data_IF_297549203478
#
_entry.id   IF_297549203478
#
_cell.length_a   1.000
_cell.length_b   1.000
_cell.length_c   1.000
_cell.angle_alpha   90.00
_cell.angle_beta   90.00
_cell.angle_gamma   90.00
#
_symmetry.space_group_name_H-M   'P 1'
#
loop_
_entity.id
_entity.type
_entity.pdbx_description
1 polymer ?
#
# COMPACT_ATOMS: atom_id res chain seq x y z
N UNK A 1 -37.79 3.56 45.52
CA UNK A 1 -39.28 4.13 45.11
C UNK A 1 -39.38 4.82 43.91
N UNK A 2 -38.76 3.92 42.54
CA UNK A 2 -37.94 4.57 41.08
C UNK A 2 -38.78 3.24 39.97
N UNK A 3 -39.37 2.25 40.51
CA UNK A 3 -40.30 1.41 39.86
C UNK A 3 -41.29 1.84 39.46
N UNK A 4 -42.25 2.79 39.08
CA UNK A 4 -44.01 2.49 38.51
C UNK A 4 -43.48 3.83 37.71
N UNK A 5 -42.89 4.93 38.64
CA UNK A 5 -42.85 6.20 37.20
C UNK A 5 -42.16 5.72 36.10
N UNK A 6 -41.23 4.56 36.06
CA UNK A 6 -40.31 4.51 34.89
C UNK A 6 -41.17 3.40 34.21
N UNK A 7 -42.49 2.96 34.50
CA UNK A 7 -42.64 1.62 33.91
C UNK A 7 -44.18 2.57 33.08
N UNK A 8 -44.56 3.95 34.05
CA UNK A 8 -45.27 4.26 33.17
C UNK A 8 -45.28 5.64 32.30
N UNK A 9 -43.68 5.86 32.36
CA UNK A 9 -43.13 6.66 30.98
C UNK A 9 -43.35 6.08 30.10
N UNK A 10 -42.56 4.42 30.01
CA UNK A 10 -42.15 3.64 29.11
C UNK A 10 -43.85 3.21 28.16
N UNK A 11 -44.85 3.39 28.74
CA UNK A 11 -45.77 2.90 28.35
C UNK A 11 -46.94 4.28 27.41
N UNK A 12 -46.74 5.46 27.84
CA UNK A 12 -46.80 6.60 27.45
C UNK A 12 -45.91 7.02 26.19
N UNK A 13 -44.99 6.58 26.52
CA UNK A 13 -44.00 6.79 25.44
C UNK A 13 -44.19 5.34 23.96
N UNK A 14 -44.59 4.47 23.99
CA UNK A 14 -45.37 3.75 23.13
C UNK A 14 -46.69 3.82 22.53
N UNK A 15 -47.55 4.55 23.20
CA UNK A 15 -49.06 4.71 22.70
C UNK A 15 -48.48 6.46 21.38
N UNK A 16 -48.03 7.19 21.65
CA UNK A 16 -47.59 8.53 21.19
C UNK A 16 -46.92 8.13 20.16
N UNK A 17 -46.03 7.11 19.56
CA UNK A 17 -45.08 6.38 18.85
C UNK A 17 -45.82 6.01 17.75
N UNK A 18 -47.14 5.42 18.22
CA UNK A 18 -48.05 4.48 17.32
C UNK A 18 -48.72 5.09 16.49
N UNK A 19 -49.26 6.01 17.20
CA UNK A 19 -50.67 6.89 16.62
C UNK A 19 -49.73 8.09 15.41
N UNK A 20 -48.61 8.72 16.13
CA UNK A 20 -48.09 9.57 15.30
C UNK A 20 -46.92 8.41 14.26
N UNK A 21 -46.92 6.76 14.10
CA UNK A 21 -46.48 6.42 13.02
C UNK A 21 -47.83 6.28 12.40
N UNK A 22 -48.93 5.85 12.62
CA UNK A 22 -50.22 5.58 12.12
C UNK A 22 -50.57 6.97 11.26
N UNK A 23 -50.66 7.53 11.69
CA UNK A 23 -50.84 8.90 11.28
C UNK A 23 -50.10 9.60 9.98
N UNK A 24 -48.19 9.28 10.03
CA UNK A 24 -47.26 9.53 9.14
C UNK A 24 -47.81 8.01 8.11
N UNK A 25 -47.68 7.01 8.36
CA UNK A 25 -48.11 6.04 7.59
C UNK A 25 -49.48 5.99 6.75
N UNK A 26 -50.45 6.62 7.13
CA UNK A 26 -51.53 7.13 6.20
C UNK A 26 -51.32 8.64 5.31
N UNK A 27 -50.56 9.29 5.65
CA UNK A 27 -50.10 10.44 4.73
C UNK A 27 -48.77 10.01 4.08
N UNK A 28 -48.09 8.99 4.06
CA UNK A 28 -47.13 8.45 3.47
C UNK A 28 -47.86 7.69 2.17
N UNK A 29 -49.11 6.99 2.67
CA UNK A 29 -49.41 5.82 1.87
C UNK A 29 -50.41 6.75 1.02
N UNK A 30 -50.69 7.87 1.03
CA UNK A 30 -51.37 9.00 0.34
C UNK A 30 -50.56 9.65 -0.91
N UNK A 31 -49.72 10.15 -0.05
CA UNK A 31 -48.36 10.96 -1.01
C UNK A 31 -47.89 9.74 -1.96
N UNK A 32 -47.24 8.73 -1.44
CA UNK A 32 -46.93 7.59 -2.34
C UNK A 32 -48.00 7.23 -3.49
N UNK A 33 -48.89 7.02 -3.35
CA UNK A 33 -50.19 6.99 -3.98
C UNK A 33 -50.46 7.62 -5.42
N UNK A 34 -50.36 8.81 -4.77
CA UNK A 34 -50.19 10.50 -5.24
C UNK A 34 -48.83 10.60 -6.50
N UNK A 35 -47.92 9.87 -5.54
CA UNK A 35 -46.90 10.22 -6.36
C UNK A 35 -46.72 8.82 -7.96
N UNK A 36 -47.18 7.80 -7.08
CA UNK A 36 -47.21 6.75 -8.16
C UNK A 36 -48.32 6.88 -9.48
N UNK A 37 -49.25 7.60 -8.76
CA UNK A 37 -49.95 7.80 -10.14
C UNK A 37 -49.48 9.10 -10.80
N UNK A 38 -48.80 10.10 -10.35
CA UNK A 38 -47.99 10.84 -11.12
C UNK A 38 -46.81 10.63 -11.74
N UNK A 39 -46.43 9.66 -11.40
CA UNK A 39 -45.08 8.68 -12.70
C UNK A 39 -45.86 8.10 -13.05
N UNK A 40 -46.74 7.35 -13.07
CA UNK A 40 -47.31 6.49 -14.17
C UNK A 40 -47.95 6.88 -15.16
N UNK A 41 -47.96 8.54 -14.76
CA UNK A 41 -48.45 9.19 -16.00
C UNK A 41 -47.37 10.39 -16.14
N UNK A 42 -46.75 10.20 -17.02
CA UNK A 42 -45.69 11.03 -17.54
C UNK A 42 -46.34 12.00 -18.44
N UNK A 43 -46.26 13.72 -18.32
CA UNK A 43 -46.23 14.62 -18.74
C UNK A 43 -48.16 14.66 -19.70
N UNK A 44 -48.79 15.89 -19.33
CA UNK A 44 -49.80 16.35 -20.03
C UNK A 44 -51.05 16.01 -20.44
N UNK A 45 -51.89 15.01 -19.44
CA UNK A 45 -53.22 15.11 -19.87
C UNK A 45 -53.93 15.65 -18.70
N UNK A 46 -54.51 17.12 -18.75
CA UNK A 46 -55.38 17.22 -18.02
C UNK A 46 -56.72 16.98 -17.62
N UNK A 47 -57.36 15.88 -18.35
CA UNK A 47 -58.29 15.00 -17.90
C UNK A 47 -57.96 14.50 -16.59
N UNK A 48 -56.82 14.02 -16.41
CA UNK A 48 -56.23 13.19 -14.73
C UNK A 48 -56.64 14.41 -14.02
N UNK A 49 -56.13 15.48 -13.88
CA UNK A 49 -56.32 16.63 -12.73
C UNK A 49 -57.96 16.70 -12.54
N UNK A 50 -58.31 16.87 -13.70
CA UNK A 50 -60.07 16.66 -13.35
C UNK A 50 -60.62 15.76 -12.82
N UNK A 51 -60.19 14.10 -13.17
CA UNK A 51 -60.36 13.29 -12.59
C UNK A 51 -60.21 13.08 -11.35
N UNK A 52 -58.88 13.46 -10.86
CA UNK A 52 -58.47 13.50 -9.10
C UNK A 52 -59.56 14.80 -8.60
N UNK A 53 -59.75 15.87 -9.29
CA UNK A 53 -60.75 16.67 -8.62
C UNK A 53 -61.97 16.43 -8.60
N UNK A 54 -62.74 15.55 -9.40
CA UNK A 54 -63.99 15.38 -9.49
C UNK A 54 -63.96 13.94 -8.33
N UNK A 55 -63.28 13.18 -8.64
CA UNK A 55 -63.08 12.04 -7.20
C UNK A 55 -62.66 12.86 -6.01
N UNK A 56 -62.44 13.93 -5.67
CA UNK A 56 -62.29 14.57 -4.28
C UNK A 56 -63.25 15.11 -3.86
N UNK A 57 -63.90 15.70 -4.90
CA UNK A 57 -65.35 15.99 -5.06
C UNK A 57 -66.27 15.00 -4.50
N UNK A 58 -66.41 14.22 -5.48
CA UNK A 58 -67.24 12.92 -4.99
C UNK A 58 -66.92 12.28 -3.44
N UNK A 59 -65.47 11.97 -3.20
CA UNK A 59 -65.30 11.90 -1.80
C UNK A 59 -65.59 12.79 -0.94
N UNK A 60 -65.56 13.92 -0.60
CA UNK A 60 -66.37 14.59 0.21
C UNK A 60 -67.73 14.47 0.15
N UNK A 61 -68.35 14.69 -0.84
CA UNK A 61 -69.95 14.54 -0.57
C UNK A 61 -70.11 13.11 -0.20
N UNK A 62 -69.42 12.53 -0.50
CA UNK A 62 -69.51 10.96 0.09
C UNK A 62 -70.12 10.96 2.05
N UNK A 63 -70.73 11.83 2.73
CA UNK A 63 -71.01 11.87 3.90
C UNK A 63 -72.55 11.62 3.93
N UNK A 64 -73.56 11.33 2.97
CA UNK A 64 -74.61 10.31 2.57
C UNK A 64 -74.15 9.32 1.95
N UNK A 65 -74.99 7.92 2.30
CA UNK A 65 -74.53 6.73 2.05
C UNK A 65 -75.28 6.26 0.92
N UNK A 66 -75.96 6.94 -0.29
CA UNK A 66 -76.18 6.94 -1.02
C UNK A 66 -75.09 6.88 -2.38
N UNK A 67 -74.31 8.01 -1.97
CA UNK A 67 -72.67 8.25 -2.49
C UNK A 67 -71.84 7.07 -3.32
N UNK A 68 -72.36 5.48 -2.09
CA UNK A 68 -71.00 4.62 -2.22
C UNK A 68 -71.66 3.76 -3.38
N UNK A 69 -72.95 3.69 -3.40
CA UNK A 69 -73.62 2.92 -4.23
C UNK A 69 -72.96 3.17 -6.56
N UNK A 70 -73.28 4.45 -6.67
CA UNK A 70 -73.41 5.36 -7.18
C UNK A 70 -71.76 5.29 -7.60
N UNK A 71 -70.60 5.19 -6.68
CA UNK A 71 -69.35 5.59 -7.15
C UNK A 71 -68.86 3.89 -7.55
N UNK A 72 -69.76 2.69 -7.09
CA UNK A 72 -69.49 1.58 -7.48
C UNK A 72 -70.18 1.22 -9.13
N UNK A 73 -71.17 1.71 -9.03
CA UNK A 73 -71.67 1.58 -10.48
C UNK A 73 -70.57 2.21 -11.52
N UNK A 74 -70.20 3.67 -11.08
CA UNK A 74 -69.10 4.50 -12.01
C UNK A 74 -68.16 3.68 -12.50
N UNK A 75 -67.23 3.61 -11.35
CA UNK A 75 -66.18 2.67 -11.50
C UNK A 75 -66.27 0.95 -12.32
N UNK A 76 -67.58 0.34 -12.08
CA UNK A 76 -67.84 -0.73 -12.55
C UNK A 76 -67.96 -0.53 -14.64
N UNK A 77 -68.75 0.26 -14.56
CA UNK A 77 -68.97 1.11 -15.92
C UNK A 77 -67.01 1.43 -16.42
N UNK A 78 -66.90 2.48 -15.86
CA UNK A 78 -64.98 2.40 -16.48
C UNK A 78 -64.17 1.52 -16.67
N UNK A 79 -64.56 0.50 -15.53
CA UNK A 79 -63.52 -1.25 -15.67
C UNK A 79 -64.29 -1.85 -16.66
N UNK A 80 -65.35 -1.44 -17.13
CA UNK A 80 -66.20 -2.66 -18.18
C UNK A 80 -65.26 -2.38 -19.49
N UNK A 81 -63.94 -1.24 -19.69
CA UNK A 81 -63.70 -1.18 -21.20
C UNK A 81 -62.41 -2.58 -20.83
N UNK A 82 -62.12 -3.34 -22.20
CA UNK A 82 -61.14 -4.20 -21.79
C UNK A 82 -60.06 -3.86 -21.82
N UNK A 83 -59.77 -2.36 -21.97
CA UNK A 83 -57.85 -2.31 -21.96
C UNK A 83 -57.71 -2.20 -20.35
N UNK A 84 -58.85 -1.66 -19.15
CA UNK A 84 -58.37 -1.59 -18.12
C UNK A 84 -57.94 -2.58 -17.49
N UNK A 85 -58.90 -4.19 -17.85
CA UNK A 85 -59.36 -5.22 -16.98
C UNK A 85 -57.42 -5.70 -17.05
N UNK A 86 -56.86 -5.53 -18.39
CA UNK A 86 -55.46 -5.99 -18.58
C UNK A 86 -54.55 -5.33 -17.55
N UNK A 87 -54.29 -4.06 -17.21
CA UNK A 87 -53.48 -2.84 -16.56
C UNK A 87 -53.85 -3.36 -14.83
N UNK A 88 -54.91 -3.97 -14.61
CA UNK A 88 -55.44 -4.44 -13.20
C UNK A 88 -54.90 -5.85 -12.82
N UNK A 89 -55.12 -6.38 -13.87
CA UNK A 89 -54.24 -8.04 -13.60
C UNK A 89 -52.76 -7.63 -13.60
N UNK A 90 -51.97 -6.90 -14.76
CA UNK A 90 -50.41 -6.93 -14.63
C UNK A 90 -49.94 -5.97 -13.46
N UNK A 91 -50.73 -5.29 -12.70
CA UNK A 91 -50.71 -4.34 -11.63
C UNK A 91 -50.65 -5.07 -10.22
N UNK A 92 -51.85 -6.39 -9.97
CA UNK A 92 -52.05 -7.12 -9.26
C UNK A 92 -50.98 -8.25 -9.34
N UNK A 93 -50.54 -8.54 -10.23
CA UNK A 93 -49.32 -9.88 -10.33
C UNK A 93 -47.61 -8.46 -10.29
N UNK A 94 -47.48 -7.84 -10.36
CA UNK A 94 -46.12 -7.04 -9.98
C UNK A 94 -46.78 -6.73 -8.88
N UNK A 95 -47.80 -6.74 -8.15
CA UNK A 95 -47.86 -6.76 -6.04
C UNK A 95 -47.93 -7.72 -5.87
N UNK A 96 -47.77 -8.96 -6.06
CA UNK A 96 -47.71 -10.44 -5.90
C UNK A 96 -46.18 -10.52 -5.67
N UNK A 97 -45.35 -9.94 -6.83
CA UNK A 97 -43.95 -10.28 -7.39
C UNK A 97 -42.84 -9.30 -6.21
N UNK A 98 -43.71 -8.23 -6.07
CA UNK A 98 -42.96 -7.44 -4.78
C UNK A 98 -43.21 -8.06 -3.60
N UNK A 99 -44.27 -8.69 -3.35
CA UNK A 99 -44.25 -9.13 -1.92
C UNK A 99 -43.65 -10.20 -1.77
N UNK A 100 -42.93 -11.57 -2.79
CA UNK A 100 -42.20 -12.50 -2.88
C UNK A 100 -40.72 -12.29 -2.76
N UNK A 101 -40.04 -10.94 -3.28
CA UNK A 101 -39.18 -10.44 -3.25
C UNK A 101 -38.41 -10.11 -2.19
N UNK A 102 -39.99 -8.78 -0.85
CA UNK A 102 -39.56 -8.71 -0.12
C UNK A 102 -39.25 -10.14 1.23
N UNK A 103 -40.31 -11.27 0.59
CA UNK A 103 -40.06 -12.04 1.75
C UNK A 103 -38.81 -13.23 1.95
N UNK A 104 -38.12 -12.63 0.18
CA UNK A 104 -37.17 -13.97 0.43
C UNK A 104 -35.53 -12.71 0.70
N UNK A 105 -35.78 -11.22 0.72
CA UNK A 105 -34.86 -10.17 1.22
C UNK A 105 -35.26 -10.71 2.46
N UNK A 106 -36.66 -10.82 3.74
CA UNK A 106 -36.41 -11.11 4.51
C UNK A 106 -35.39 -12.71 5.15
N UNK A 107 -36.06 -13.09 4.47
CA UNK A 107 -35.28 -14.82 5.14
C UNK A 107 -33.18 -14.41 4.91
N UNK A 108 -33.20 -13.92 3.40
CA UNK A 108 -31.77 -13.87 3.80
C UNK A 108 -31.49 -12.60 4.72
N UNK A 109 -31.54 -11.90 5.06
CA UNK A 109 -31.25 -11.06 6.31
C UNK A 109 -31.71 -11.62 7.74
N UNK A 110 -32.44 -12.80 7.83
CA UNK A 110 -32.37 -13.95 9.09
C UNK A 110 -31.29 -14.39 9.10
N UNK A 111 -31.14 -15.04 7.79
CA UNK A 111 -29.88 -16.33 8.06
C UNK A 111 -28.67 -15.25 7.92
N UNK A 112 -28.30 -14.31 7.91
CA UNK A 112 -27.13 -13.37 8.10
C UNK A 112 -26.41 -13.05 9.21
N UNK A 113 -27.86 -12.85 9.94
CA UNK A 113 -28.42 -12.72 11.66
C UNK A 113 -27.67 -14.34 12.47
N UNK A 114 -28.54 -15.29 11.75
CA UNK A 114 -27.99 -16.65 12.67
C UNK A 114 -26.56 -16.81 12.40
N UNK A 115 -25.66 -16.24 10.94
CA UNK A 115 -24.68 -16.50 10.86
C UNK A 115 -23.45 -15.25 11.82
N UNK A 116 -24.31 -14.06 12.31
CA UNK A 116 -23.71 -13.18 13.14
C UNK A 116 -23.77 -13.98 14.31
N UNK A 117 -24.81 -14.53 14.60
CA UNK A 117 -24.89 -15.02 16.28
C UNK A 117 -24.15 -16.26 16.67
N UNK A 118 -23.70 -16.94 15.41
CA UNK A 118 -22.56 -18.05 15.59
C UNK A 118 -21.40 -17.47 15.67
N UNK A 119 -20.84 -16.80 14.98
CA UNK A 119 -19.59 -16.46 15.35
C UNK A 119 -19.28 -15.40 16.44
N UNK A 120 -20.53 -14.58 17.09
CA UNK A 120 -20.02 -14.07 18.14
C UNK A 120 -20.24 -14.80 19.16
N UNK A 121 -21.40 -16.21 19.66
CA UNK A 121 -21.02 -17.04 20.06
C UNK A 121 -20.07 -18.04 20.33
N UNK A 122 -18.91 -17.86 19.12
CA UNK A 122 -17.94 -18.91 19.20
C UNK A 122 -17.10 -17.99 19.62
N UNK A 123 -16.84 -16.32 19.01
CA UNK A 123 -15.86 -15.37 20.13
C UNK A 123 -15.89 -15.42 21.77
N UNK A 124 -16.92 -15.48 22.46
CA UNK A 124 -17.39 -15.59 23.64
C UNK A 124 -16.89 -16.68 23.98
N UNK A 125 -16.88 -17.80 23.52
CA UNK A 125 -16.14 -18.96 23.90
C UNK A 125 -14.33 -18.91 24.02
N UNK A 126 -13.68 -18.06 23.19
CA UNK A 126 -12.57 -18.17 23.67
C UNK A 126 -12.22 -16.86 24.62
N UNK A 127 -13.09 -16.09 24.68
CA UNK A 127 -12.79 -15.21 26.28
C UNK A 127 -12.84 -15.42 27.46
N UNK A 128 -14.00 -16.48 27.84
CA UNK A 128 -14.12 -17.00 28.79
C UNK A 128 -13.48 -17.95 30.02
N UNK A 129 -12.59 -18.53 28.88
CA UNK A 129 -11.60 -19.17 29.67
C UNK A 129 -10.11 -18.57 29.60
N UNK A 130 -10.04 -17.67 29.80
CA UNK A 130 -9.10 -16.42 29.05
C UNK A 130 -8.63 -15.40 30.31
N UNK A 131 -8.66 -16.07 31.59
CA UNK A 131 -8.27 -14.32 32.34
C UNK A 131 -6.43 -15.09 32.75
N UNK A 132 -5.64 -15.76 31.82
CA UNK A 132 -4.29 -15.47 31.33
C UNK A 132 -4.25 -14.99 30.04
N UNK A 133 -5.42 -14.67 29.06
CA UNK A 133 -4.70 -14.23 28.05
C UNK A 133 -4.70 -12.65 27.74
N UNK A 134 -5.39 -12.13 27.80
CA UNK A 134 -5.40 -10.71 28.32
C UNK A 134 -3.56 -10.09 28.43
N UNK A 135 -2.62 -10.74 29.10
CA UNK A 135 -0.97 -10.59 28.82
C UNK A 135 -0.30 -11.06 27.66
N UNK A 136 -1.27 -11.91 26.81
CA UNK A 136 -0.27 -11.76 25.63
C UNK A 136 -1.09 -10.88 24.22
N UNK A 137 -2.08 -10.07 24.31
CA UNK A 137 -2.82 -9.19 23.82
C UNK A 137 -2.00 -8.39 23.68
N UNK A 138 -1.45 -7.82 24.49
CA UNK A 138 -0.15 -6.72 24.40
C UNK A 138 1.29 -7.08 24.69
N UNK A 139 1.98 -8.22 23.58
CA UNK A 139 2.99 -8.29 23.50
C UNK A 139 3.23 -7.08 22.76
N UNK A 140 3.73 -6.08 22.51
CA UNK A 140 5.05 -4.53 21.82
C UNK A 140 5.20 -5.53 21.12
N UNK A 141 5.24 -6.20 20.06
CA UNK A 141 6.24 -6.31 18.90
C UNK A 141 6.84 -5.44 18.18
N UNK A 142 8.46 -4.82 18.59
CA UNK A 142 8.91 -4.15 18.31
C UNK A 142 8.91 -4.00 16.87
N UNK A 143 7.99 -3.57 15.85
CA UNK A 143 8.00 -3.08 14.47
C UNK A 143 8.45 -1.84 14.05
N UNK A 144 9.70 -1.70 13.35
CA UNK A 144 10.29 -0.76 12.98
C UNK A 144 9.09 0.31 12.18
N UNK A 145 8.36 0.00 11.48
CA UNK A 145 6.87 0.50 11.21
C UNK A 145 6.39 1.36 12.16
N UNK A 146 5.89 1.37 13.10
CA UNK A 146 5.37 1.63 14.52
C UNK A 146 5.70 3.01 14.92
N UNK A 147 7.35 2.99 14.39
CA UNK A 147 8.16 3.94 14.75
C UNK A 147 7.93 5.37 13.47
N UNK A 148 7.88 6.85 14.16
CA UNK A 148 7.97 7.71 13.45
C UNK A 148 9.32 8.54 13.81
N UNK A 149 10.04 7.76 12.93
CA UNK A 149 11.88 8.09 13.33
C UNK A 149 12.24 8.03 11.35
N UNK A 150 12.81 9.04 11.67
CA UNK A 150 13.48 9.54 10.10
C UNK A 150 15.62 9.43 10.18
N UNK A 151 15.92 9.52 9.03
CA UNK A 151 17.43 9.49 9.09
C UNK A 151 18.52 9.83 10.37
N UNK A 152 17.65 11.02 11.20
CA UNK A 152 18.62 11.55 12.12
C UNK A 152 18.18 10.49 13.20
N UNK A 153 16.85 10.40 13.98
CA UNK A 153 16.60 9.48 14.97
C UNK A 153 17.05 8.06 14.50
N UNK A 154 17.31 7.55 13.47
CA UNK A 154 18.05 6.20 13.23
C UNK A 154 19.24 6.20 13.68
N UNK A 155 19.77 7.27 13.28
CA UNK A 155 21.34 7.81 13.67
C UNK A 155 21.74 7.55 15.38
N UNK A 156 20.51 7.80 16.42
CA UNK A 156 20.50 8.08 17.58
C UNK A 156 20.98 6.55 17.97
N UNK A 157 20.29 5.79 17.25
CA UNK A 157 20.52 4.24 18.09
C UNK A 157 21.52 3.61 17.79
N UNK A 158 22.50 3.05 19.24
CA UNK A 158 23.55 2.69 19.10
C UNK A 158 22.92 1.30 19.68
N UNK A 159 24.20 -0.23 19.19
CA UNK A 159 23.99 -1.21 19.93
C UNK A 159 24.17 -1.23 21.63
N UNK A 160 23.37 -1.89 22.20
CA UNK A 160 22.85 -1.75 23.48
C UNK A 160 21.70 -0.95 23.82
N UNK A 161 21.19 0.21 22.64
CA UNK A 161 20.64 0.96 23.66
C UNK A 161 18.68 0.40 23.24
N UNK A 162 18.14 0.99 24.17
CA UNK A 162 17.04 0.84 24.46
C UNK A 162 15.76 1.01 23.52
N UNK A 163 14.82 -0.02 22.83
CA UNK A 163 14.35 0.54 21.70
C UNK A 163 13.20 0.30 22.66
N UNK A 164 12.17 1.78 22.51
CA UNK A 164 10.57 2.19 22.54
C UNK A 164 10.58 2.53 23.98
N UNK A 165 9.40 3.15 23.99
CA UNK A 165 8.81 3.45 25.42
C UNK A 165 8.61 2.24 26.47
N UNK A 166 8.67 0.81 26.03
CA UNK A 166 8.69 -0.37 26.82
C UNK A 166 10.18 -1.11 27.78
N UNK A 167 11.28 0.08 27.14
CA UNK A 167 12.46 0.14 28.19
C UNK A 167 13.01 -1.17 27.95
N UNK A 168 13.13 -1.76 27.13
CA UNK A 168 13.56 -3.07 26.58
C UNK A 168 14.94 -3.01 25.54
N UNK A 169 15.83 -3.35 26.41
CA UNK A 169 17.51 -3.06 26.17
C UNK A 169 17.43 -3.91 24.67
N UNK A 170 17.68 -3.37 23.31
CA UNK A 170 17.46 -4.76 22.77
C UNK A 170 17.64 -4.37 21.26
N UNK A 171 18.14 -2.87 21.03
CA UNK A 171 18.84 -3.06 19.79
C UNK A 171 20.24 -3.78 19.62
N UNK A 172 20.28 -4.98 19.10
CA UNK A 172 21.14 -6.17 18.54
C UNK A 172 22.40 -5.35 17.69
N UNK A 173 23.74 -5.91 18.35
CA UNK A 173 24.84 -5.33 17.46
C UNK A 173 24.91 -5.59 16.22
N UNK A 174 25.70 -4.94 15.39
CA UNK A 174 25.29 -4.35 13.94
C UNK A 174 26.23 -5.50 13.12
N UNK A 175 26.21 -6.79 14.40
CA UNK A 175 27.05 -7.96 13.67
C UNK A 175 26.48 -8.77 12.56
N UNK A 176 25.92 -9.70 11.82
CA UNK A 176 26.14 -10.38 10.82
C UNK A 176 25.08 -10.51 9.60
N UNK A 177 24.02 -11.44 9.26
CA UNK A 177 23.35 -11.53 8.65
C UNK A 177 21.88 -11.45 8.69
N UNK A 178 21.61 -10.89 10.20
CA UNK A 178 20.27 -10.31 10.65
C UNK A 178 19.71 -9.38 9.83
N UNK A 179 20.68 -8.03 9.80
CA UNK A 179 20.42 -7.26 8.88
C UNK A 179 21.60 -6.47 7.94
N UNK A 180 21.16 -6.56 6.93
CA UNK A 180 21.78 -5.87 5.97
C UNK A 180 21.44 -5.05 4.57
N UNK A 181 22.00 -4.46 4.32
CA UNK A 181 22.00 -3.43 3.38
C UNK A 181 23.12 -3.61 1.98
N UNK A 182 22.07 -3.84 0.78
CA UNK A 182 23.32 -3.92 -0.44
C UNK A 182 22.67 -3.07 -1.45
N UNK A 183 23.07 -2.68 -2.44
CA UNK A 183 22.67 -1.68 -3.36
C UNK A 183 23.29 -1.73 -4.60
N UNK A 184 22.50 -1.64 -6.30
CA UNK A 184 23.31 -1.54 -7.47
C UNK A 184 23.38 -0.43 -7.69
N UNK A 185 23.77 0.39 -6.80
CA UNK A 185 24.75 2.00 -6.54
C UNK A 185 26.00 1.24 -7.28
N UNK A 186 26.42 1.48 -8.54
CA UNK A 186 28.13 1.27 -8.89
C UNK A 186 29.24 2.17 -8.08
N UNK A 187 30.23 1.00 -8.07
CA UNK A 187 31.30 1.61 -7.28
C UNK A 187 31.58 2.60 -7.57
N UNK A 188 31.45 3.31 -9.10
CA UNK A 188 32.01 4.62 -9.36
C UNK A 188 30.68 5.59 -8.93
N UNK A 189 29.99 5.52 -8.11
CA UNK A 189 28.96 6.73 -7.75
C UNK A 189 27.83 6.23 -7.79
N UNK A 190 26.28 7.10 -7.88
CA UNK A 190 25.15 7.17 -8.74
C UNK A 190 25.46 8.35 -9.22
N UNK A 191 24.51 8.31 -10.20
CA UNK A 191 24.14 9.51 -11.64
C UNK A 191 22.90 10.07 -10.82
N UNK A 192 22.96 11.68 -10.49
CA UNK A 192 21.74 12.28 -10.16
C UNK A 192 20.45 11.84 -10.91
N UNK A 193 19.39 11.65 -10.00
CA UNK A 193 17.75 11.69 -10.45
C UNK A 193 17.84 10.73 -10.89
N UNK A 194 18.56 9.46 -10.95
CA UNK A 194 18.34 8.12 -11.54
C UNK A 194 17.97 7.09 -10.49
N UNK A 195 17.04 6.16 -10.95
CA UNK A 195 16.75 5.22 -9.81
C UNK A 195 17.61 4.00 -9.25
N UNK A 196 17.69 3.81 -8.28
CA UNK A 196 18.56 2.82 -8.02
C UNK A 196 18.28 1.35 -7.19
N UNK A 197 18.07 0.64 -6.69
CA UNK A 197 17.96 -0.38 -5.81
C UNK A 197 18.76 -0.67 -4.49
N UNK A 198 17.82 -0.61 -3.56
CA UNK A 198 18.20 -1.09 -2.17
C UNK A 198 17.89 -2.87 -1.38
N UNK A 199 18.21 -3.47 -1.48
CA UNK A 199 17.86 -4.52 -1.13
C UNK A 199 18.81 -4.40 0.95
N UNK A 200 18.07 -4.82 1.33
CA UNK A 200 17.53 -5.16 2.60
C UNK A 200 17.71 -6.91 3.13
N UNK A 201 18.23 -7.27 3.81
CA UNK A 201 18.48 -8.81 3.73
C UNK A 201 18.24 -9.10 5.34
N UNK A 202 17.87 -9.91 5.55
CA UNK A 202 18.13 -10.89 6.66
C UNK A 202 17.75 -12.41 7.13
N UNK A 203 18.51 -13.07 8.01
CA UNK A 203 18.49 -14.48 8.02
C UNK A 203 17.30 -15.10 8.22
N UNK A 204 16.30 -14.15 9.57
CA UNK A 204 15.10 -14.47 9.57
C UNK A 204 14.18 -13.28 8.92
N UNK A 205 13.07 -14.04 8.54
CA UNK A 205 11.64 -12.96 8.12
C UNK A 205 11.60 -12.07 9.71
N UNK A 206 11.55 -10.84 8.99
CA UNK A 206 11.86 -9.37 10.04
C UNK A 206 10.89 -8.25 9.15
N UNK A 207 10.38 -7.70 9.99
CA UNK A 207 10.10 -6.37 9.17
C UNK A 207 11.25 -5.18 8.58
N UNK A 208 10.75 -4.34 7.91
CA UNK A 208 12.06 -3.48 7.79
C UNK A 208 12.32 -2.22 7.66
N UNK A 209 13.11 -0.98 7.76
CA UNK A 209 12.82 0.27 7.88
C UNK A 209 14.05 0.50 6.87
N UNK A 210 13.87 1.58 6.04
CA UNK A 210 14.88 1.74 5.78
C UNK A 210 15.12 3.61 5.44
N UNK A 211 16.35 4.26 5.81
CA UNK A 211 16.52 5.71 5.70
C UNK A 211 17.47 6.37 4.96
N UNK A 212 17.29 7.14 4.18
CA UNK A 212 18.63 8.17 3.48
C UNK A 212 18.77 9.78 4.09
N UNK A 213 20.08 10.22 4.04
CA UNK A 213 20.31 11.36 4.15
C UNK A 213 19.53 12.30 3.06
N UNK A 214 19.69 11.53 1.96
CA UNK A 214 19.63 12.30 0.73
C UNK A 214 18.89 11.46 -0.48
N UNK A 215 18.52 12.01 -1.42
CA UNK A 215 17.34 11.48 -2.43
C UNK A 215 16.36 11.22 -1.91
N UNK A 216 15.65 10.28 -2.52
CA UNK A 216 13.97 10.00 -2.25
C UNK A 216 13.74 8.46 -2.43
N UNK A 217 12.73 8.03 -1.29
CA UNK A 217 12.27 6.68 -1.75
C UNK A 217 10.53 6.98 -1.98
N UNK A 218 9.94 6.46 -2.65
CA UNK A 218 8.46 6.68 -3.01
C UNK A 218 7.25 7.31 -2.53
N UNK A 219 7.77 7.49 -0.95
CA UNK A 219 7.27 7.98 0.11
C UNK A 219 8.36 9.03 1.05
N UNK A 220 9.11 9.55 0.27
CA UNK A 220 9.91 10.45 0.99
C UNK A 220 11.41 10.04 1.62
N UNK A 221 11.87 9.96 2.37
CA UNK A 221 13.17 10.04 3.17
C UNK A 221 12.97 8.96 3.61
N UNK A 222 12.30 8.14 3.71
CA UNK A 222 11.94 6.68 4.58
C UNK A 222 10.95 5.91 3.64
N UNK A 223 11.88 4.61 3.82
CA UNK A 223 10.97 3.53 3.32
C UNK A 223 10.37 2.29 4.37
N UNK A 224 9.43 2.48 4.80
CA UNK A 224 8.49 1.14 5.87
C UNK A 224 7.59 0.48 5.26
N UNK A 225 8.48 -0.73 5.67
CA UNK A 225 7.82 -2.13 5.26
C UNK A 225 7.23 -2.72 6.47
N UNK A 226 5.53 -3.01 6.56
CA UNK A 226 5.30 -3.68 7.96
C UNK A 226 5.61 -5.32 7.29
N UNK A 227 5.18 -5.57 6.04
CA UNK A 227 5.59 -7.57 5.98
C UNK A 227 7.10 -7.70 6.42
N UNK A 228 6.65 -8.60 6.70
CA UNK A 228 8.22 -9.59 7.43
C UNK A 228 8.86 -10.59 6.17
N UNK A 229 9.92 -9.95 5.58
CA UNK A 229 10.56 -10.69 4.58
C UNK A 229 12.02 -10.80 4.86
N UNK A 230 12.78 -12.39 4.89
CA UNK A 230 14.31 -12.24 4.44
C UNK A 230 15.12 -11.21 3.24
N UNK A 231 14.22 -10.67 2.38
CA UNK A 231 14.31 -10.05 1.53
C UNK A 231 13.65 -8.56 1.16
N UNK A 232 13.93 -7.44 1.38
CA UNK A 232 12.92 -6.48 0.83
C UNK A 232 13.42 -5.50 -0.63
N UNK A 233 12.87 -5.14 -1.67
CA UNK A 233 13.80 -3.99 -2.23
C UNK A 233 13.09 -2.68 -2.19
N UNK A 234 13.93 -2.10 -1.48
CA UNK A 234 13.48 -0.16 -1.88
C UNK A 234 13.91 0.60 -3.10
N UNK A 235 13.45 0.94 -3.90
CA UNK A 235 13.06 1.92 -5.35
C UNK A 235 14.05 3.57 -4.44
N UNK A 236 14.93 4.08 -4.71
CA UNK A 236 15.57 5.38 -4.04
C UNK A 236 16.20 6.03 -5.55
N UNK A 237 15.79 7.23 -5.45
CA UNK A 237 15.85 8.59 -6.23
C UNK A 237 17.24 9.24 -6.17
N UNK A 238 18.28 9.00 -6.85
CA UNK A 238 19.57 10.41 -6.23
C UNK A 238 19.29 11.01 -6.41
N UNK A 239 19.82 11.75 -5.11
CA UNK A 239 19.70 13.56 -5.03
C UNK A 239 20.57 14.07 -6.35
N UNK A 240 20.41 15.19 -5.93
CA UNK A 240 21.01 16.24 -7.43
C UNK A 240 22.64 15.96 -7.23
N UNK A 241 23.28 15.70 -5.71
CA UNK A 241 24.67 15.84 -5.46
C UNK A 241 25.12 15.33 -4.22
N UNK A 242 26.38 15.05 -3.75
CA UNK A 242 26.50 15.39 -2.13
C UNK A 242 26.73 13.17 -2.08
N UNK A 243 27.25 13.42 -0.38
CA UNK A 243 27.10 11.61 -0.32
C UNK A 243 26.38 11.84 0.65
N UNK A 244 25.65 9.73 0.13
CA UNK A 244 24.46 9.46 1.04
C UNK A 244 24.93 8.58 2.03
N UNK A 245 23.90 8.82 3.03
CA UNK A 245 24.08 7.45 4.13
C UNK A 245 23.22 6.80 3.72
N UNK A 246 23.30 5.45 3.81
CA UNK A 246 21.72 4.54 3.90
C UNK A 246 22.34 3.99 5.71
N UNK A 247 20.60 3.57 6.30
CA UNK A 247 20.88 3.31 7.29
C UNK A 247 19.38 2.08 7.63
N UNK A 248 19.29 1.16 7.84
CA UNK A 248 18.16 0.34 7.83
C UNK A 248 18.24 -0.55 9.16
N UNK A 249 16.60 -0.96 9.90
CA UNK A 249 16.37 -1.02 10.83
C UNK A 249 15.67 -2.28 10.45
N UNK A 250 16.10 -3.65 10.95
CA UNK A 250 15.38 -5.26 10.76
C UNK A 250 14.70 -5.46 12.22
N UNK A 251 13.89 -5.75 12.52
CA UNK A 251 12.70 -6.41 13.43
C UNK A 251 11.67 -7.57 13.68
N UNK A 252 11.52 -8.14 14.61
CA UNK A 252 11.40 -9.71 14.36
C UNK A 252 9.62 -9.18 13.97
N UNK A 253 9.28 -7.97 14.80
CA UNK A 253 7.76 -7.71 15.31
C UNK A 253 6.81 -8.78 15.93
N UNK A 254 7.48 -9.38 17.19
CA UNK A 254 6.58 -10.17 18.06
C UNK A 254 7.13 -10.73 19.22
N UNK A 255 7.79 -12.18 19.30
CA UNK A 255 8.13 -13.00 20.32
C UNK A 255 9.33 -12.91 20.86
N UNK A 256 10.34 -12.15 20.03
CA UNK A 256 11.54 -11.77 20.10
C UNK A 256 11.23 -10.15 19.92
N UNK A 257 11.54 -9.27 21.12
CA UNK A 257 11.90 -7.75 21.84
C UNK A 257 12.79 -7.20 21.16
N UNK A 258 13.85 -8.12 19.88
CA UNK A 258 14.75 -7.24 19.40
C UNK A 258 14.69 -6.96 18.15
N UNK A 259 15.61 -5.60 17.96
CA UNK A 259 16.00 -5.20 16.85
C UNK A 259 17.07 -5.52 16.15
N UNK A 260 17.25 -4.73 15.11
CA UNK A 260 19.17 -5.30 14.31
C UNK A 260 19.15 -3.91 13.65
N UNK A 261 20.48 -2.99 13.60
CA UNK A 261 20.65 -2.42 13.19
C UNK A 261 21.36 -2.51 11.71
N UNK A 262 21.62 -2.37 10.81
CA UNK A 262 22.36 -2.71 9.63
C UNK A 262 23.34 -2.03 9.91
N UNK A 263 24.93 -2.41 9.30
CA UNK A 263 25.47 -1.63 8.95
C UNK A 263 25.59 -0.44 7.54
N UNK A 264 26.26 1.11 8.11
CA UNK A 264 25.58 1.89 6.88
C UNK A 264 26.40 1.74 5.76
N UNK A 265 25.26 1.81 4.56
CA UNK A 265 26.33 1.96 3.17
C UNK A 265 25.62 3.47 3.05
N UNK A 266 27.07 4.14 2.44
CA UNK A 266 27.96 5.11 2.09
C UNK A 266 27.70 5.23 0.69
N UNK A 267 27.26 5.77 -0.34
CA UNK A 267 27.23 6.18 -1.63
C UNK A 267 27.43 7.44 -2.30
N UNK A 268 28.69 7.56 -3.38
CA UNK A 268 28.54 9.19 -3.52
C UNK A 268 28.35 9.47 -4.91
N UNK A 269 28.04 10.39 -5.57
CA UNK A 269 28.10 11.20 -6.79
C UNK A 269 28.94 10.35 -7.99
N UNK A 270 28.82 10.00 -8.90
CA UNK A 270 29.17 10.07 -9.60
C UNK A 270 30.78 10.68 -10.58
N UNK A 271 31.70 10.82 -10.31
CA UNK A 271 32.69 11.89 -10.60
C UNK A 271 32.70 12.06 -12.25
N UNK A 272 32.10 12.55 -12.68
CA UNK A 272 32.05 12.54 -14.39
C UNK A 272 33.27 12.78 -14.70
N UNK A 273 34.16 12.15 -14.84
CA UNK A 273 35.33 12.76 -16.09
C UNK A 273 34.97 13.17 -17.34
N UNK A 274 34.65 14.31 -17.01
CA UNK A 274 34.56 15.04 -18.58
C UNK A 274 35.89 14.96 -19.16
N UNK A 275 36.08 14.21 -20.38
CA UNK A 275 37.02 13.92 -21.25
C UNK A 275 37.06 14.55 -22.15
N UNK A 276 37.58 15.93 -22.19
CA UNK A 276 37.53 16.91 -22.96
C UNK A 276 38.25 16.61 -24.48
N UNK A 277 37.60 15.76 -25.36
CA UNK A 277 38.09 15.23 -26.52
C UNK A 277 38.63 17.23 -27.88
N UNK A 278 39.63 16.84 -27.84
CA UNK A 278 40.99 18.33 -28.13
C UNK A 278 40.38 17.98 -29.66
N UNK A 279 39.09 18.11 -30.32
CA UNK A 279 39.69 17.99 -31.72
C UNK A 279 40.56 19.29 -32.74
N UNK A 280 41.59 18.91 -32.62
CA UNK A 280 42.75 19.53 -33.41
C UNK A 280 41.84 19.51 -34.69
N UNK A 281 41.52 20.84 -35.50
CA UNK A 281 41.09 21.11 -36.77
C UNK A 281 42.64 21.51 -37.10
N UNK A 282 43.07 20.46 -38.31
CA UNK A 282 43.98 20.25 -39.15
C UNK A 282 43.34 21.09 -40.62
N UNK A 283 43.47 22.46 -40.07
CA UNK A 283 43.55 23.02 -41.73
C UNK A 283 44.54 23.12 -42.40
N UNK A 284 44.40 22.44 -43.73
CA UNK A 284 44.54 22.37 -44.98
C UNK A 284 44.98 23.24 -46.00
N UNK A 285 46.14 24.30 -45.52
CA UNK A 285 46.57 25.55 -46.09
C UNK A 285 46.75 25.00 -47.62
N UNK A 286 46.07 25.13 -48.76
CA UNK A 286 46.36 24.22 -50.19
C UNK A 286 46.96 25.97 -50.67
N UNK A 287 48.38 25.85 -51.04
CA UNK A 287 49.46 26.59 -51.43
C UNK A 287 49.73 26.12 -52.99
N UNK A 288 49.21 26.99 -53.79
CA UNK A 288 49.26 27.10 -54.79
C UNK A 288 50.58 27.54 -55.36
N UNK A 289 51.68 26.02 -55.53
CA UNK A 289 53.40 26.31 -55.58
C UNK A 289 53.22 26.51 -57.68
N UNK A 290 53.99 27.52 -57.94
CA UNK A 290 54.30 27.81 -58.84
C UNK A 290 55.65 26.86 -58.99
N UNK A 291 55.76 25.87 -59.85
CA UNK A 291 57.33 24.78 -60.16
C UNK A 291 57.72 25.49 -60.48
N UNK A 292 58.92 25.77 -60.07
CA UNK A 292 60.53 25.65 -60.19
C UNK A 292 61.38 24.39 -59.26
N UNK A 293 61.62 23.56 -60.26
CA UNK A 293 62.59 22.20 -59.83
C UNK A 293 63.67 22.74 -59.05
N UNK A 294 63.52 22.53 -57.83
CA UNK A 294 64.86 22.06 -57.14
C UNK A 294 64.71 20.40 -55.58
N UNK A 295 65.34 20.23 -56.62
CA UNK A 295 65.82 18.23 -55.87
C UNK A 295 66.08 18.81 -53.99
N UNK A 296 65.20 18.95 -52.76
CA UNK A 296 65.46 18.77 -51.77
C UNK A 296 65.50 17.69 -50.70
N UNK A 297 66.47 16.88 -49.90
CA UNK A 297 66.60 15.57 -49.89
C UNK A 297 65.78 15.20 -48.13
N UNK A 298 64.87 14.23 -48.60
CA UNK A 298 63.99 14.01 -47.59
C UNK A 298 64.75 13.39 -46.37
N UNK A 299 64.61 14.08 -44.87
CA UNK A 299 64.68 13.15 -43.60
C UNK A 299 63.68 12.90 -43.08
N UNK A 300 63.54 11.61 -42.96
CA UNK A 300 62.21 11.09 -42.51
C UNK A 300 62.75 11.04 -40.58
N UNK A 301 62.14 11.50 -40.29
CA UNK A 301 62.19 11.05 -38.73
C UNK A 301 60.83 10.12 -37.78
N UNK A 302 61.05 9.13 -38.03
CA UNK A 302 59.95 8.64 -37.65
C UNK A 302 60.19 8.13 -35.91
N UNK A 303 58.93 8.91 -35.61
CA UNK A 303 59.28 9.00 -34.04
C UNK A 303 57.59 7.61 -33.24
N UNK A 304 58.58 7.06 -32.80
CA UNK A 304 57.74 5.71 -32.09
C UNK A 304 57.44 5.90 -30.84
N UNK A 305 56.20 5.61 -30.80
CA UNK A 305 55.89 5.72 -29.39
C UNK A 305 55.94 3.93 -28.98
N UNK A 306 56.40 4.64 -27.52
CA UNK A 306 56.40 2.93 -27.00
C UNK A 306 55.70 3.06 -25.89
N UNK A 307 54.46 2.11 -25.42
CA UNK A 307 53.56 1.90 -24.97
C UNK A 307 53.58 0.98 -23.85
N UNK A 308 54.39 1.09 -23.09
CA UNK A 308 54.90 -0.08 -21.90
C UNK A 308 53.66 -0.44 -21.37
N UNK A 309 52.81 -1.38 -21.53
CA UNK A 309 51.91 -2.51 -21.33
C UNK A 309 52.68 -3.17 -19.66
N UNK A 310 52.59 -3.12 -18.89
CA UNK A 310 53.29 -4.36 -17.73
C UNK A 310 51.54 -4.87 -17.43
N UNK A 311 52.09 -6.46 -18.15
CA UNK A 311 51.40 -7.22 -17.65
C UNK A 311 51.54 -7.89 -16.41
N UNK A 312 50.98 -7.08 -15.62
CA UNK A 312 51.23 -8.02 -13.86
C UNK A 312 51.34 -9.70 -14.04
N UNK A 313 52.47 -9.73 -14.11
CA UNK A 313 52.94 -11.80 -14.28
C UNK A 313 52.01 -12.41 -12.89
N UNK A 314 51.25 -12.96 -12.55
CA UNK A 314 50.70 -13.79 -11.63
C UNK A 314 52.26 -14.99 -11.57
N UNK A 315 52.85 -14.58 -10.77
CA UNK A 315 54.03 -15.92 -10.15
C UNK A 315 53.14 -17.14 -9.18
N UNK A 316 52.78 -18.11 -9.89
CA UNK A 316 52.06 -18.36 -8.64
C UNK A 316 53.33 -19.46 -8.09
N UNK A 317 53.67 -19.12 -6.81
CA UNK A 317 54.89 -20.22 -5.90
C UNK A 317 54.22 -20.67 -5.09
N UNK A 318 54.35 -21.96 -5.65
CA UNK A 318 54.29 -23.40 -4.68
C UNK A 318 54.90 -23.71 -3.51
N UNK A 319 54.84 -23.34 -2.16
CA UNK A 319 55.56 -23.55 -1.28
C UNK A 319 55.30 -24.70 -0.39
N UNK A 320 56.07 -25.66 -0.34
CA UNK A 320 56.23 -26.84 0.39
C UNK A 320 56.05 -26.93 1.82
N UNK A 321 55.22 -27.93 2.66
CA UNK A 321 54.46 -27.95 3.54
C UNK A 321 55.83 -28.49 4.78
N UNK A 322 55.50 -28.53 5.88
CA UNK A 322 56.12 -29.64 6.86
C UNK A 322 54.86 -29.10 7.87
N UNK A 323 53.81 -29.70 8.60
CA UNK A 323 53.78 -31.33 9.63
C UNK A 323 54.40 -31.33 11.27
N UNK A 324 53.34 -31.38 11.34
CA UNK A 324 53.34 -31.90 13.32
C UNK A 324 51.93 -32.07 13.50
N UNK A 325 51.36 -33.48 12.90
CA UNK A 325 50.77 -33.94 14.38
C UNK A 325 49.50 -33.31 15.32
N UNK A 326 48.27 -33.99 15.01
CA UNK A 326 47.90 -34.97 15.87
C UNK A 326 46.06 -35.38 15.64
N UNK A 327 46.12 -36.30 15.39
CA UNK A 327 44.64 -37.03 15.72
C UNK A 327 43.39 -36.81 15.10
N UNK A 328 42.13 -37.67 14.22
CA UNK A 328 40.92 -37.54 14.28
C UNK A 328 40.45 -37.85 12.55
N UNK A 329 39.86 -39.36 12.75
CA UNK A 329 39.29 -38.97 11.32
C UNK A 329 37.63 -38.41 11.35
N UNK A 330 37.33 -37.69 10.20
CA UNK A 330 36.41 -38.41 8.89
C UNK A 330 36.03 -37.27 8.19
N UNK A 331 36.06 -37.47 6.94
CA UNK A 331 34.91 -37.12 5.52
C UNK A 331 34.71 -35.63 5.83
N UNK A 332 35.61 -35.00 5.19
CA UNK A 332 35.07 -33.64 4.86
C UNK A 332 34.98 -33.30 3.01
N UNK A 333 34.54 -32.92 2.60
CA UNK A 333 34.32 -32.19 1.24
C UNK A 333 33.84 -30.77 1.65
N UNK A 334 34.23 -29.50 1.45
CA UNK A 334 34.46 -28.04 2.02
C UNK A 334 35.24 -27.26 1.24
N UNK A 335 34.74 -26.58 0.34
CA UNK A 335 35.04 -25.56 -0.32
C UNK A 335 35.36 -24.31 0.35
N UNK A 336 36.50 -23.75 0.59
CA UNK A 336 37.17 -22.32 1.44
C UNK A 336 37.91 -21.36 0.54
N UNK A 337 36.71 -20.52 0.07
CA UNK A 337 37.50 -19.07 -0.97
C UNK A 337 37.71 -18.21 0.82
N UNK A 338 39.20 -17.21 0.79
CA UNK A 338 39.97 -16.52 1.18
C UNK A 338 39.48 -15.29 0.66
N UNK A 339 39.42 -13.83 1.54
CA UNK A 339 39.26 -12.54 1.29
C UNK A 339 40.52 -12.08 0.88
N UNK A 340 40.38 -10.62 0.50
CA UNK A 340 41.33 -9.83 0.02
C UNK A 340 42.26 -8.61 0.99
N UNK A 341 43.45 -8.70 1.30
CA UNK A 341 43.70 -7.45 2.08
C UNK A 341 44.80 -6.81 1.21
N UNK A 342 44.75 -5.31 0.67
CA UNK A 342 45.12 -4.34 1.45
C UNK A 342 46.44 -3.81 1.28
N UNK A 343 46.52 -2.94 0.44
CA UNK A 343 47.71 -2.52 0.39
C UNK A 343 47.61 -0.87 -0.34
N UNK A 344 48.84 -0.11 0.37
CA UNK A 344 48.83 1.49 0.46
C UNK A 344 49.18 1.95 -0.51
N UNK A 345 48.75 3.10 -1.10
CA UNK A 345 49.86 3.79 -2.25
C UNK A 345 50.24 4.63 -1.73
N UNK A 346 51.37 4.82 -2.30
CA UNK A 346 52.07 6.37 -2.01
C UNK A 346 52.12 7.02 -3.50
N UNK A 347 52.19 8.43 -2.87
CA UNK A 347 52.51 9.16 -4.12
C UNK A 347 53.07 9.98 -4.29
N UNK A 348 53.57 10.33 -5.89
CA UNK A 348 54.88 10.64 -6.73
C UNK A 348 54.15 12.20 -7.61
N UNK A 349 55.04 12.78 -7.06
CA UNK A 349 54.39 14.38 -7.84
C UNK A 349 55.88 14.63 -8.74
N UNK A 350 55.74 14.69 -9.87
CA UNK A 350 57.20 15.31 -10.59
C UNK A 350 56.71 16.58 -11.33
N UNK A 351 57.57 17.63 -11.22
CA UNK A 351 57.84 18.89 -11.82
C UNK A 351 58.57 18.88 -12.96
#
# INVERSE_FOLDING_TARGET
>A
MVSQAFQAWIAEAREGRASAWAYRSVRQGQAKAALAARIALNEECACVTLLLHEWRRAALAQRHSRGRAAARQALAMALGRWELRGLVERWADSAKQSRTERRLAEQRAAEKLKDLRSRAAAARRMVSGSTGFLSFLLQAAAYPSSMSCDFACMGSYTPGSTFGYMGVANIGATSGDTCKIATDVPSEGYTPGFFYTLTVTSTTALAQKVACNGGTFSQGMVSDTGSKTTSQQHYWIAPSSGDVTFRALCGAGGSIDQMWYAAEVMVSEATTTTTTTTTTTTTTTTTTTTTTTTTTTTTTTTTTTTTTTTAANTTTTTASSQSDEDGGTTSAAAVLFPAPALILAASFQVW
#
